data_IF_022434226509
#
_entry.id   IF_022434226509
#
_cell.length_a   1.000
_cell.length_b   1.000
_cell.length_c   1.000
_cell.angle_alpha   90.00
_cell.angle_beta   90.00
_cell.angle_gamma   90.00
#
_symmetry.space_group_name_H-M   'P 1'
#
loop_
_entity.id
_entity.type
_entity.pdbx_description
1 polymer ?
#
# COMPACT_ATOMS: atom_id res chain seq x y z
N UNK A 1 11.65 -4.46 18.98
CA UNK A 1 11.64 -3.24 18.03
C UNK A 1 10.35 -3.20 17.43
N UNK A 2 9.26 -2.17 17.52
CA UNK A 2 8.10 -2.24 16.75
C UNK A 2 7.86 -1.59 15.52
N UNK A 3 7.83 -2.72 14.40
CA UNK A 3 7.26 -1.74 13.20
C UNK A 3 5.88 -1.12 13.37
N UNK A 4 6.26 0.75 13.18
CA UNK A 4 4.78 0.55 12.82
C UNK A 4 4.59 1.01 11.75
N UNK A 5 3.12 0.91 11.52
CA UNK A 5 2.77 0.68 9.90
C UNK A 5 1.43 1.89 10.04
N UNK A 6 1.31 2.78 8.98
CA UNK A 6 0.11 3.65 8.75
C UNK A 6 -0.10 2.63 7.57
N UNK A 7 -1.40 2.43 7.79
CA UNK A 7 -2.33 2.11 6.80
C UNK A 7 -4.00 2.86 6.16
N UNK A 8 -4.20 2.70 5.18
CA UNK A 8 -5.29 3.18 4.53
C UNK A 8 -6.67 2.49 4.77
N UNK A 9 -7.24 3.54 5.34
CA UNK A 9 -8.88 3.49 6.05
C UNK A 9 -9.22 2.29 5.11
N UNK A 10 -9.09 2.27 3.52
CA UNK A 10 -10.06 1.48 2.67
C UNK A 10 -9.09 0.24 2.60
N UNK A 11 -8.21 -0.22 3.26
CA UNK A 11 -7.68 -0.98 3.62
C UNK A 11 -8.09 -2.51 4.69
N UNK A 12 -9.19 -1.89 5.94
CA UNK A 12 -9.24 -2.52 6.38
C UNK A 12 -10.45 -3.62 6.23
N UNK A 13 -10.87 -3.57 5.05
CA UNK A 13 -11.68 -5.22 4.66
C UNK A 13 -10.76 -6.20 4.08
N UNK A 14 -9.17 -5.89 3.69
CA UNK A 14 -8.43 -7.01 3.49
C UNK A 14 -7.89 -7.64 4.25
N UNK A 15 -8.18 -7.48 5.45
CA UNK A 15 -7.62 -8.27 7.05
C UNK A 15 -5.98 -7.81 7.02
N UNK A 16 -5.41 -7.44 6.08
CA UNK A 16 -4.11 -7.68 6.28
C UNK A 16 -3.53 -6.50 7.30
N UNK A 17 -4.09 -5.87 7.58
CA UNK A 17 -4.05 -4.75 8.48
C UNK A 17 -3.72 -5.77 9.92
N UNK A 18 -4.76 -6.67 9.85
CA UNK A 18 -5.22 -7.74 11.53
C UNK A 18 -3.75 -8.07 11.36
N UNK A 19 -3.46 -8.59 10.24
CA UNK A 19 -2.00 -10.28 10.25
C UNK A 19 -1.41 -8.98 10.81
N UNK A 20 -0.94 -7.59 10.28
CA UNK A 20 0.02 -7.56 10.80
C UNK A 20 0.34 -6.50 11.94
N UNK A 21 -1.10 -6.65 13.04
CA UNK A 21 -1.05 -6.71 14.38
C UNK A 21 -0.79 -7.88 14.96
N UNK A 22 -1.25 -8.82 14.26
CA UNK A 22 -0.89 -10.52 15.10
C UNK A 22 0.52 -11.37 14.97
N UNK A 23 1.18 -10.09 14.04
CA UNK A 23 2.88 -10.77 14.40
C UNK A 23 3.76 -9.25 15.19
N UNK A 24 3.37 -8.29 15.49
CA UNK A 24 3.47 -7.73 16.54
C UNK A 24 3.91 -6.43 16.06
N UNK A 25 3.62 -5.50 14.70
CA UNK A 25 3.14 -4.41 14.04
C UNK A 25 2.27 -3.35 15.14
N UNK A 26 2.55 -2.22 14.53
CA UNK A 26 1.96 -1.17 15.42
C UNK A 26 1.26 -0.06 14.28
N UNK A 27 -0.21 -0.72 13.96
CA UNK A 27 -1.00 -0.44 12.88
C UNK A 27 -2.17 0.62 13.25
N UNK A 28 -1.29 1.68 12.62
CA UNK A 28 -2.71 3.21 13.09
C UNK A 28 -3.29 3.19 11.46
N UNK A 29 -4.84 3.64 11.51
CA UNK A 29 -5.30 4.12 10.16
C UNK A 29 -5.59 5.35 9.81
N UNK A 30 -5.04 5.77 8.99
CA UNK A 30 -5.34 6.76 8.17
C UNK A 30 -5.75 7.28 6.96
N UNK A 31 -6.48 8.12 7.01
CA UNK A 31 -6.76 8.15 4.98
C UNK A 31 -5.75 8.60 4.15
N UNK A 32 -5.09 7.99 3.20
CA UNK A 32 -3.92 8.47 2.55
C UNK A 32 -3.97 8.76 1.07
N UNK A 33 -4.02 10.11 0.92
CA UNK A 33 -4.24 10.50 -0.76
C UNK A 33 -3.43 9.96 -1.81
N UNK A 34 -2.11 9.38 -1.19
CA UNK A 34 -1.85 7.89 -2.28
C UNK A 34 -0.90 6.67 -1.17
N UNK A 35 -1.12 5.43 -1.94
CA UNK A 35 -0.20 4.04 -1.13
C UNK A 35 -1.33 3.56 -0.47
N UNK A 36 -1.21 2.74 0.05
CA UNK A 36 -2.15 1.45 0.50
C UNK A 36 -1.32 1.42 2.16
N UNK A 37 -0.18 1.45 2.09
CA UNK A 37 0.52 1.40 3.51
C UNK A 37 2.01 2.21 3.70
N UNK A 38 2.39 2.75 4.61
CA UNK A 38 3.44 3.49 5.09
C UNK A 38 4.12 2.58 5.85
N UNK A 39 5.18 2.40 5.59
CA UNK A 39 6.90 1.62 6.67
C UNK A 39 7.53 1.61 6.91
N UNK A 40 7.45 3.20 7.98
CA UNK A 40 8.14 3.83 8.01
C UNK A 40 8.85 4.51 6.99
N UNK A 41 9.76 4.73 6.11
CA UNK A 41 9.97 5.75 5.27
C UNK A 41 9.58 4.97 3.30
N UNK A 42 9.03 3.82 3.27
CA UNK A 42 8.60 2.90 2.54
C UNK A 42 7.16 2.65 1.85
N UNK A 43 6.75 3.31 1.07
CA UNK A 43 5.58 3.12 0.37
C UNK A 43 5.21 1.97 -0.09
N UNK A 44 4.11 1.40 0.79
CA UNK A 44 3.61 0.22 0.14
C UNK A 44 2.42 0.24 -1.11
N UNK A 45 2.16 -0.22 -2.42
CA UNK A 45 0.79 -0.35 -2.96
C UNK A 45 0.31 -1.57 -3.30
N UNK A 46 -1.10 -2.01 -2.70
CA UNK A 46 -0.84 -3.76 -2.45
C UNK A 46 -2.14 -3.74 -4.37
N UNK A 47 -2.47 -4.60 -4.55
CA UNK A 47 -3.46 -4.75 -5.65
C UNK A 47 -3.28 -6.51 -6.34
N UNK A 48 -4.91 -6.43 -6.86
CA UNK A 48 -5.09 -8.14 -7.11
C UNK A 48 -4.17 -8.06 -7.95
N UNK A 49 -4.10 -9.41 -8.59
CA UNK A 49 -3.75 -9.76 -10.12
C UNK A 49 -4.67 -9.27 -11.10
N UNK A 50 -5.92 -9.42 -11.00
CA UNK A 50 -6.85 -8.93 -11.90
C UNK A 50 -6.84 -7.38 -11.91
N UNK A 51 -6.68 -6.12 -10.88
CA UNK A 51 -6.25 -5.15 -11.15
C UNK A 51 -5.29 -4.50 -11.59
N UNK A 52 -4.38 -5.43 -11.38
CA UNK A 52 -2.96 -4.87 -11.80
C UNK A 52 -3.07 -5.28 -13.56
N UNK A 53 -3.57 -6.88 -13.78
CA UNK A 53 -3.82 -6.82 -15.54
C UNK A 53 -4.57 -5.70 -16.11
N UNK A 54 -5.38 -5.12 -15.17
CA UNK A 54 -6.42 -4.29 -15.39
C UNK A 54 -5.68 -2.61 -16.07
N UNK A 55 -4.94 -2.77 -14.73
CA UNK A 55 -4.02 -0.93 -15.30
C UNK A 55 -3.23 -1.27 -16.06
N UNK A 56 -2.48 -2.40 -16.09
CA UNK A 56 -1.75 -2.41 -17.54
C UNK A 56 -2.23 -1.66 -18.39
N UNK A 57 -3.64 -2.54 -18.85
CA UNK A 57 -4.06 -2.50 -19.60
C UNK A 57 -4.84 -1.13 -20.67
N UNK A 58 -4.80 -0.53 -19.34
CA UNK A 58 -5.83 0.71 -19.22
C UNK A 58 -4.71 1.71 -19.12
N UNK A 59 -3.08 1.88 -18.64
CA UNK A 59 -2.25 2.49 -18.59
C UNK A 59 -2.30 3.04 -17.63
N UNK A 60 -3.44 2.71 -16.55
CA UNK A 60 -4.02 3.89 -15.26
C UNK A 60 -2.34 3.49 -14.01
N UNK A 61 -1.94 1.96 -14.41
CA UNK A 61 -0.91 1.93 -13.49
C UNK A 61 0.69 2.76 -13.57
N UNK A 62 0.75 3.07 -14.84
CA UNK A 62 1.82 4.20 -14.77
C UNK A 62 1.56 5.49 -14.47
N UNK A 63 0.99 6.01 -14.44
CA UNK A 63 0.21 6.99 -14.01
C UNK A 63 0.02 6.94 -12.28
N UNK A 64 -0.40 6.20 -11.75
CA UNK A 64 0.17 5.52 -10.39
C UNK A 64 0.77 5.83 -9.70
N UNK A 65 2.15 4.53 -10.98
CA UNK A 65 3.60 4.65 -10.72
C UNK A 65 4.18 6.36 -10.47
N UNK A 66 3.78 6.74 -11.37
CA UNK A 66 4.47 8.50 -11.36
C UNK A 66 4.07 9.03 -10.00
N UNK A 67 2.82 8.95 -10.04
CA UNK A 67 2.47 9.58 -8.40
C UNK A 67 2.89 9.03 -7.30
N UNK A 68 3.21 7.57 -7.44
CA UNK A 68 4.12 7.31 -6.14
C UNK A 68 5.36 7.24 -6.23
N UNK A 69 6.22 7.75 -7.14
CA UNK A 69 7.29 8.00 -7.49
C UNK A 69 7.78 9.30 -7.16
N UNK A 70 6.53 10.63 -7.29
CA UNK A 70 6.92 12.08 -7.03
C UNK A 70 6.70 12.07 -5.09
N UNK A 71 5.84 10.96 -4.38
CA UNK A 71 5.54 11.37 -3.02
C UNK A 71 6.97 10.58 -2.54
N UNK A 72 7.76 9.51 -2.23
CA UNK A 72 8.23 8.76 -1.64
C UNK A 72 9.47 8.04 -2.82
N UNK A 73 10.88 8.12 -2.24
CA UNK A 73 11.95 7.84 -2.46
C UNK A 73 11.91 5.99 -2.91
N UNK A 74 11.17 5.37 -2.15
CA UNK A 74 11.35 3.99 -2.32
C UNK A 74 9.91 3.34 -2.30
N UNK A 75 9.42 2.54 -3.05
CA UNK A 75 8.28 2.02 -3.22
C UNK A 75 8.08 0.73 -3.53
N UNK A 76 6.97 -0.40 -2.72
CA UNK A 76 6.88 -1.44 -3.02
C UNK A 76 5.31 -1.77 -3.66
N UNK A 77 5.45 -2.28 -4.90
CA UNK A 77 4.17 -2.98 -5.24
C UNK A 77 4.09 -4.34 -5.26
N UNK A 78 3.21 -4.64 -4.58
CA UNK A 78 2.75 -6.31 -4.13
C UNK A 78 1.68 -6.65 -4.82
N UNK A 79 1.62 -7.63 -5.78
CA UNK A 79 0.67 -8.22 -6.25
C UNK A 79 0.56 -9.59 -6.05
N UNK A 80 -1.24 -9.84 -5.72
CA UNK A 80 -1.77 -10.75 -5.11
C UNK A 80 -2.75 -11.45 -5.67
#
# INVERSE_FOLDING_TARGET
>A
MTIRVIADERERPSGVPEELRSIGALVQYRVLDIADYLVGEFAVERKSVRDFVSSLYSGRLFDQAHRLGEAYQTIFLVVE
#
